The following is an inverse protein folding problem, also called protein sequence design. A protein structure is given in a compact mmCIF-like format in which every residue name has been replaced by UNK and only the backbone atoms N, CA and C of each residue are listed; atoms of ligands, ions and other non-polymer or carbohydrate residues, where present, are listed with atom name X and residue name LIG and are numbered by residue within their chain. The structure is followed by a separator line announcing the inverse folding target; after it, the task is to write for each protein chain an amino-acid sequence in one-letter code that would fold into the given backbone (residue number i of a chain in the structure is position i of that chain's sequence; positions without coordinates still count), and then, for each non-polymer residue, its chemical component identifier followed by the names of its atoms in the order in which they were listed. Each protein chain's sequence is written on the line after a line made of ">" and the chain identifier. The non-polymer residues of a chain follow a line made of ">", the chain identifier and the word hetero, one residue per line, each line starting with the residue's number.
data_IF_754481124685
#
_entry.id   IF_754481124685
#
_cell.length_a   1.000
_cell.length_b   1.000
_cell.length_c   1.000
_cell.angle_alpha   90.00
_cell.angle_beta   90.00
_cell.angle_gamma   90.00
#
_symmetry.space_group_name_H-M   'P 1'
#
loop_
_entity.id
_entity.type
_entity.pdbx_description
1 polymer ?
#
# COMPACT_ATOMS: atom_id res chain seq x y z
N UNK A 1 17.45 -9.15 14.21
CA UNK A 1 15.94 -9.12 14.17
C UNK A 1 15.08 -9.51 13.79
N UNK A 2 14.41 -9.79 14.52
CA UNK A 2 12.88 -9.94 13.64
C UNK A 2 12.91 -9.50 12.77
N UNK A 3 12.51 -10.25 11.15
CA UNK A 3 11.72 -9.43 10.31
C UNK A 3 10.76 -8.62 10.61
N UNK A 4 11.42 -7.26 10.05
CA UNK A 4 10.44 -6.16 10.52
C UNK A 4 8.63 -6.29 9.56
N UNK A 5 8.92 -6.76 7.96
CA UNK A 5 7.57 -7.22 7.58
C UNK A 5 6.76 -7.97 8.53
N UNK A 6 7.54 -8.87 8.89
CA UNK A 6 6.50 -10.02 9.73
C UNK A 6 5.73 -9.78 10.94
N UNK A 7 6.12 -8.21 11.57
CA UNK A 7 5.49 -7.46 12.69
C UNK A 7 3.91 -6.88 12.77
N UNK A 8 2.94 -6.98 12.95
CA UNK A 8 1.84 -6.71 13.31
C UNK A 8 1.79 -4.74 12.88
N UNK A 9 0.98 -4.75 12.66
CA UNK A 9 0.34 -2.71 12.99
C UNK A 9 0.95 -2.18 14.25
N UNK A 10 0.38 -2.79 15.31
CA UNK A 10 0.34 -2.42 16.16
C UNK A 10 1.91 -2.49 17.03
N UNK A 11 2.89 -3.86 16.48
CA UNK A 11 3.81 -3.89 17.26
C UNK A 11 4.96 -2.65 16.32
N UNK A 12 5.01 -2.49 15.13
CA UNK A 12 5.26 -1.52 13.91
C UNK A 12 5.18 0.12 15.01
N UNK A 13 4.17 0.48 14.88
CA UNK A 13 3.62 1.37 15.90
C UNK A 13 4.41 1.70 16.85
N UNK A 14 4.54 0.60 17.71
CA UNK A 14 4.89 0.54 19.11
C UNK A 14 6.12 0.69 18.74
N UNK A 15 7.23 0.29 18.12
CA UNK A 15 8.53 0.36 17.48
C UNK A 15 8.68 1.83 17.54
N UNK A 16 7.82 2.00 16.67
CA UNK A 16 8.30 3.77 16.02
C UNK A 16 7.80 4.93 17.43
N UNK A 17 7.07 4.54 17.78
CA UNK A 17 6.63 5.78 19.03
C UNK A 17 7.96 5.63 19.96
N UNK A 18 8.46 4.43 20.25
CA UNK A 18 9.55 4.17 21.36
C UNK A 18 11.42 4.32 20.55
N UNK A 19 11.06 4.77 19.07
CA UNK A 19 12.20 4.99 18.66
C UNK A 19 13.11 3.57 18.55
N UNK A 20 12.94 2.53 18.67
CA UNK A 20 13.39 1.30 18.20
C UNK A 20 13.62 1.10 16.67
N UNK A 21 12.68 1.53 15.96
CA UNK A 21 12.45 1.46 14.45
C UNK A 21 12.07 3.27 13.96
N UNK A 22 12.86 3.57 12.89
CA UNK A 22 12.26 4.59 11.99
C UNK A 22 11.43 4.08 11.23
N UNK A 23 10.76 5.39 10.54
CA UNK A 23 9.82 5.16 9.75
C UNK A 23 10.74 4.78 8.18
N UNK A 24 11.97 5.39 8.08
CA UNK A 24 12.41 5.15 7.11
C UNK A 24 13.02 3.05 7.13
N UNK A 25 13.35 2.99 7.74
CA UNK A 25 13.51 1.45 7.96
C UNK A 25 12.42 0.34 7.91
N UNK A 26 11.62 1.05 8.52
CA UNK A 26 10.12 0.28 8.60
C UNK A 26 9.53 0.59 6.71
N UNK A 27 9.74 1.75 5.99
CA UNK A 27 9.40 1.80 4.48
C UNK A 27 10.15 1.24 3.76
N UNK A 28 11.48 1.14 4.19
CA UNK A 28 12.64 0.25 3.32
C UNK A 28 12.02 -1.22 3.15
N UNK A 29 12.18 -1.67 4.23
CA UNK A 29 12.04 -3.21 4.94
C UNK A 29 10.89 -3.47 3.81
N UNK A 30 9.47 -2.68 3.80
CA UNK A 30 7.97 -3.06 3.27
C UNK A 30 8.30 -2.86 1.27
N UNK A 31 8.85 -1.99 1.23
CA UNK A 31 9.19 -1.48 0.09
C UNK A 31 10.42 -2.97 -0.68
N UNK A 32 11.06 -2.95 -0.37
CA UNK A 32 12.34 -4.07 -0.67
C UNK A 32 11.72 -5.48 -0.50
N UNK A 33 10.83 -6.12 0.21
CA UNK A 33 9.55 -6.89 0.20
C UNK A 33 8.82 -6.70 -0.95
N UNK A 34 7.86 -5.99 -1.14
CA UNK A 34 7.27 -5.80 -2.31
C UNK A 34 7.75 -5.85 -3.86
N UNK A 35 9.16 -5.24 -3.98
CA UNK A 35 10.19 -5.09 -4.83
C UNK A 35 10.43 -7.27 -5.35
N UNK A 36 10.35 -7.41 -4.57
CA UNK A 36 10.31 -8.87 -4.38
C UNK A 36 9.95 -9.77 -4.89
N UNK A 37 8.63 -9.31 -4.51
CA UNK A 37 7.32 -9.75 -4.51
C UNK A 37 6.59 -9.34 -6.22
N UNK A 38 7.10 -8.89 -6.94
CA UNK A 38 6.62 -8.59 -8.07
C UNK A 38 5.34 -9.77 -8.83
N UNK A 39 6.01 -10.60 -8.82
CA UNK A 39 5.48 -11.45 -9.47
C UNK A 39 4.07 -11.78 -8.93
N UNK A 40 3.62 -11.12 -7.77
CA UNK A 40 2.88 -11.17 -7.29
C UNK A 40 0.88 -10.36 -8.16
N UNK A 41 1.60 -9.16 -8.79
CA UNK A 41 0.97 -8.09 -9.28
C UNK A 41 -0.40 -7.26 -8.46
N UNK A 42 0.28 -7.05 -7.08
CA UNK A 42 -0.10 -7.10 -6.26
C UNK A 42 -0.49 -5.50 -6.48
N UNK A 43 0.68 -4.45 -6.83
CA UNK A 43 0.41 -3.17 -7.17
C UNK A 43 0.33 -2.37 -8.76
N UNK A 44 -0.77 -1.72 -8.89
CA UNK A 44 -0.69 -1.02 -10.46
C UNK A 44 -0.27 -0.13 -10.55
N UNK A 45 0.27 0.86 -9.33
CA UNK A 45 1.31 1.82 -9.22
C UNK A 45 1.89 1.97 -8.13
N UNK A 46 3.65 1.92 -8.19
CA UNK A 46 4.22 2.17 -6.83
C UNK A 46 4.64 3.67 -6.65
N UNK A 47 4.75 3.81 -5.31
CA UNK A 47 5.71 5.22 -5.33
C UNK A 47 6.37 5.46 -4.09
N UNK A 48 7.21 4.34 -4.34
CA UNK A 48 8.23 4.12 -3.40
C UNK A 48 9.21 4.94 -2.82
N UNK A 49 9.72 6.14 -4.15
CA UNK A 49 10.61 6.78 -3.72
C UNK A 49 9.90 7.95 -3.16
N UNK A 50 8.84 9.00 -3.19
CA UNK A 50 7.90 9.37 -2.65
C UNK A 50 7.87 8.97 -1.52
N UNK A 51 7.56 7.75 -1.10
CA UNK A 51 7.14 7.04 0.29
C UNK A 51 8.66 7.14 0.93
N UNK A 52 10.01 6.71 0.68
CA UNK A 52 10.74 6.80 1.23
C UNK A 52 11.22 8.60 1.24
N UNK A 53 11.12 9.10 0.77
CA UNK A 53 11.29 10.97 1.11
C UNK A 53 10.20 11.14 2.01
N UNK A 54 9.13 10.89 2.35
CA UNK A 54 8.23 11.25 3.23
C UNK A 54 8.70 10.59 4.49
N UNK A 55 9.12 9.37 4.40
CA UNK A 55 9.49 8.58 5.76
C UNK A 55 10.74 9.65 6.87
N UNK A 56 11.95 9.77 5.74
CA UNK A 56 13.03 10.37 5.95
C UNK A 56 12.49 11.96 6.43
N UNK A 57 11.94 12.38 5.94
CA UNK A 57 11.06 13.67 6.70
C UNK A 57 10.51 13.69 7.91
N UNK A 58 9.35 12.68 8.06
CA UNK A 58 9.15 11.71 9.07
C UNK A 58 9.78 11.89 10.65
N UNK A 59 11.12 10.91 10.13
CA UNK A 59 12.01 10.79 11.10
C UNK A 59 13.08 12.05 11.93
N UNK A 60 13.04 13.09 10.76
CA UNK A 60 13.46 14.97 11.08
C UNK A 60 12.81 15.21 12.09
N UNK A 61 11.16 15.29 11.66
CA UNK A 61 10.24 15.76 12.76
C UNK A 61 9.26 15.03 13.34
N UNK A 62 9.49 14.02 13.90
CA UNK A 62 8.18 13.13 14.55
C UNK A 62 7.02 13.34 15.21
N UNK A 63 5.94 13.16 14.73
CA UNK A 63 4.73 13.43 15.50
C UNK A 63 4.20 12.27 16.13
N UNK A 64 4.54 11.87 16.83
CA UNK A 64 3.76 10.46 17.78
C UNK A 64 2.69 10.36 18.36
N UNK A 65 2.08 12.03 18.58
CA UNK A 65 0.51 11.77 19.02
C UNK A 65 -0.73 11.27 17.62
N UNK A 66 0.14 11.12 16.86
CA UNK A 66 -0.40 10.17 15.38
C UNK A 66 -1.12 9.07 15.79
N UNK A 67 -2.02 8.33 15.08
CA UNK A 67 -2.32 7.10 15.44
C UNK A 67 -1.73 5.83 14.60
N UNK A 68 -0.66 6.11 13.22
CA UNK A 68 -0.32 6.25 12.28
C UNK A 68 1.06 6.51 12.27
N UNK A 69 2.03 6.97 12.75
CA UNK A 69 3.27 7.87 13.03
C UNK A 69 4.10 7.14 12.02
N UNK A 70 4.30 7.90 10.49
CA UNK A 70 5.05 7.26 9.78
C UNK A 70 4.46 5.93 9.26
N UNK A 71 3.72 5.02 9.65
CA UNK A 71 3.49 4.07 9.02
C UNK A 71 3.35 3.73 7.15
N UNK A 72 4.53 3.01 7.20
CA UNK A 72 3.72 2.61 5.44
C UNK A 72 2.69 2.08 5.15
N UNK A 73 1.67 2.10 4.09
CA UNK A 73 0.75 1.72 3.98
C UNK A 73 0.26 1.65 2.05
N UNK A 74 -0.10 1.06 1.66
CA UNK A 74 -1.10 0.76 0.68
C UNK A 74 -2.50 0.92 0.34
N UNK A 75 -3.13 1.44 -0.41
CA UNK A 75 -4.27 1.86 -0.73
C UNK A 75 -5.01 0.89 -2.19
N UNK A 76 -6.03 0.79 -2.17
CA UNK A 76 -6.81 0.01 -3.09
C UNK A 76 -6.99 0.60 -4.68
N UNK A 77 -6.47 0.89 -5.79
CA UNK A 77 -6.79 1.26 -6.72
C UNK A 77 -8.06 2.86 -7.26
N UNK A 78 -9.07 2.05 -6.45
CA UNK A 78 -10.35 2.47 -6.33
C UNK A 78 -10.56 3.86 -5.28
N UNK A 79 -9.93 4.16 -4.42
CA UNK A 79 -9.63 5.45 -3.91
C UNK A 79 -8.76 6.28 -4.60
N UNK A 80 -9.84 7.69 -4.93
CA UNK A 80 -8.92 8.85 -5.55
C UNK A 80 -7.87 9.22 -4.43
N UNK A 81 -6.59 9.38 -5.17
CA UNK A 81 -5.56 9.64 -4.53
C UNK A 81 -5.08 10.87 -5.04
N UNK A 82 -5.30 11.80 -4.76
CA UNK A 82 -4.33 13.05 -5.32
C UNK A 82 -3.23 13.22 -5.54
N UNK A 83 -2.91 13.87 -7.02
CA UNK A 83 -1.93 13.55 -7.69
C UNK A 83 -1.12 12.03 -8.22
N UNK A 84 -1.68 11.16 -7.92
CA UNK A 84 -1.11 9.78 -7.92
C UNK A 84 -2.45 8.87 -9.06
N UNK A 85 -1.69 8.48 -9.70
CA UNK A 85 -2.58 7.05 -10.66
C UNK A 85 -3.72 6.46 -10.12
N UNK A 86 -4.75 6.79 -10.76
CA UNK A 86 -5.94 6.04 -9.78
C UNK A 86 -7.07 5.68 -11.05
N UNK A 87 -6.97 4.16 -11.21
CA UNK A 87 -7.39 3.59 -12.66
C UNK A 87 -8.52 2.69 -12.49
N UNK A 88 -9.26 2.44 -10.71
CA UNK A 88 -9.80 1.23 -10.54
C UNK A 88 -9.93 0.07 -11.21
N UNK A 89 -8.31 -0.22 -11.68
CA UNK A 89 -8.70 -1.49 -12.19
C UNK A 89 -8.90 -1.69 -13.66
N UNK A 90 -9.12 -0.42 -14.45
CA UNK A 90 -9.58 -0.32 -15.82
C UNK A 90 -8.76 0.28 -16.63
N UNK A 91 -8.74 0.14 -17.80
CA UNK A 91 -8.58 0.84 -18.95
C UNK A 91 -8.35 2.16 -19.12
N UNK A 92 -10.32 2.50 -18.80
CA UNK A 92 -10.76 3.42 -19.38
C UNK A 92 -10.18 4.86 -18.53
N UNK A 93 -9.28 4.53 -17.23
CA UNK A 93 -8.95 5.32 -15.70
C UNK A 93 -7.26 5.46 -16.20
N UNK A 94 -6.63 4.60 -17.42
CA UNK A 94 -5.39 4.43 -17.38
C UNK A 94 -4.30 5.64 -17.55
N UNK A 95 -5.31 7.03 -17.61
CA UNK A 95 -4.69 8.18 -17.50
C UNK A 95 -4.86 8.84 -16.24
N UNK A 96 -5.93 8.25 -15.75
CA UNK A 96 -6.68 9.60 -14.40
C UNK A 96 -5.64 9.78 -13.12
N UNK A 97 -5.24 10.94 -13.38
CA UNK A 97 -4.72 11.61 -11.95
C UNK A 97 -6.04 12.34 -11.04
N UNK A 98 -6.51 12.20 -10.10
CA UNK A 98 -6.95 12.87 -9.33
C UNK A 98 -6.85 14.16 -8.87
N UNK A 99 -6.96 15.59 -9.34
CA UNK A 99 -7.33 16.04 -8.51
C UNK A 99 -7.25 16.45 -6.96
N UNK A 100 -7.86 15.77 -6.48
CA UNK A 100 -8.68 15.90 -4.73
C UNK A 100 -8.26 14.34 -4.28
N UNK A 101 -8.22 14.09 -3.15
CA UNK A 101 -8.17 13.33 -1.97
C UNK A 101 -9.46 12.64 -1.58
N UNK A 102 -9.84 11.51 -1.87
CA UNK A 102 -10.77 10.60 -0.69
C UNK A 102 -11.14 10.85 0.58
N UNK A 103 -12.02 10.82 1.47
CA UNK A 103 -11.85 11.26 2.62
C UNK A 103 -11.61 9.93 3.44
N UNK A 104 -11.52 9.02 2.99
CA UNK A 104 -10.69 7.76 3.66
C UNK A 104 -9.63 7.94 3.60
N UNK A 105 -9.06 8.53 2.48
CA UNK A 105 -7.18 7.97 2.24
C UNK A 105 -6.77 9.97 2.70
N UNK A 106 -7.81 10.61 2.59
CA UNK A 106 -7.36 11.97 3.89
C UNK A 106 -7.20 11.60 5.39
N UNK A 107 -8.41 10.87 5.86
CA UNK A 107 -8.22 10.39 6.99
C UNK A 107 -7.04 10.09 7.57
N UNK A 108 -6.75 8.53 6.91
CA UNK A 108 -5.73 7.84 6.99
C UNK A 108 -4.21 8.49 6.83
N UNK A 109 -3.84 9.59 5.96
CA UNK A 109 -2.81 10.63 5.87
C UNK A 109 -2.86 11.48 6.53
N UNK A 110 -3.99 11.93 7.35
CA UNK A 110 -3.92 12.71 8.39
C UNK A 110 -3.50 12.45 9.25
N UNK A 111 -3.39 11.07 10.00
CA UNK A 111 -3.00 10.11 11.10
C UNK A 111 -1.54 9.57 10.86
N UNK A 112 -0.61 10.09 10.05
CA UNK A 112 0.47 10.12 9.81
C UNK A 112 1.32 9.04 8.60
N UNK A 113 0.38 8.63 7.95
CA UNK A 113 0.68 6.86 7.51
C UNK A 113 1.21 7.79 6.26
N UNK A 114 1.69 7.10 5.49
CA UNK A 114 2.90 6.96 3.88
C UNK A 114 2.24 6.38 2.98
N UNK A 115 2.20 7.18 2.20
CA UNK A 115 1.38 5.98 0.44
C UNK A 115 2.91 5.41 0.13
N UNK A 116 2.67 3.54 0.06
CA UNK A 116 3.38 2.91 -0.99
C UNK A 116 2.99 2.36 -2.34
N UNK A 117 1.80 2.84 -2.53
CA UNK A 117 1.42 2.78 -3.57
C UNK A 117 0.22 2.38 -3.92
N UNK A 118 -0.37 2.18 -5.10
CA UNK A 118 -1.80 1.54 -5.35
C UNK A 118 -2.15 0.26 -5.46
N UNK A 119 -3.15 -0.25 -4.87
CA UNK A 119 -3.60 -1.94 -4.97
C UNK A 119 -4.14 -2.18 -6.36
N UNK A 120 -3.92 -3.23 -6.92
CA UNK A 120 -4.50 -3.96 -7.27
C UNK A 120 -5.59 -4.43 -7.14
N UNK A 121 -6.84 -4.67 -7.94
CA UNK A 121 -8.57 -4.70 -7.91
C UNK A 121 -9.00 -5.43 -9.31
N UNK A 122 -10.39 -6.18 -9.15
CA UNK A 122 -11.15 -5.87 -9.69
C UNK A 122 -11.93 -4.97 -10.81
N UNK A 123 -12.01 -5.37 -12.16
CA UNK A 123 -12.02 -3.61 -12.70
C UNK A 123 -13.08 -2.91 -12.05
N UNK A 124 -13.30 -1.83 -11.45
CA UNK A 124 -14.57 -0.86 -10.75
C UNK A 124 -14.86 -1.62 -9.50
N UNK A 125 -13.78 -2.54 -8.68
CA UNK A 125 -14.35 -3.43 -7.33
C UNK A 125 -15.76 -3.77 -7.92
N UNK A 126 -15.81 -4.28 -9.60
CA UNK A 126 -16.85 -5.04 -9.67
C UNK A 126 -16.82 -6.69 -10.15
N UNK A 127 -16.54 -7.18 -9.24
CA UNK A 127 -15.44 -8.69 -9.02
C UNK A 127 -15.61 -9.52 -7.96
N UNK A 128 -14.94 -10.50 -7.74
CA UNK A 128 -14.96 -11.55 -6.65
C UNK A 128 -13.27 -12.65 -6.52
N UNK A 129 -12.85 -12.22 -7.86
CA UNK A 129 -11.55 -13.36 -7.98
C UNK A 129 -10.30 -12.57 -7.93
N UNK A 130 -10.20 -11.25 -8.04
CA UNK A 130 -8.86 -10.48 -9.04
C UNK A 130 -8.66 -10.83 -10.45
N UNK A 131 -9.76 -10.95 -11.40
CA UNK A 131 -9.22 -11.79 -12.75
C UNK A 131 -9.53 -10.46 -13.76
N UNK A 132 -10.60 -9.56 -13.61
CA UNK A 132 -11.09 -8.80 -14.57
C UNK A 132 -10.33 -7.33 -14.56
N UNK A 133 -9.02 -7.23 -13.69
CA UNK A 133 -8.35 -6.08 -14.38
C UNK A 133 -7.71 -6.01 -15.72
N UNK A 134 -7.56 -4.96 -15.72
CA UNK A 134 -6.95 -4.96 -16.95
C UNK A 134 -5.09 -4.69 -17.00
N UNK A 135 -4.89 -4.58 -15.59
CA UNK A 135 -3.57 -4.75 -15.12
C UNK A 135 -3.03 -6.31 -15.15
N UNK A 136 -4.11 -7.46 -15.47
CA UNK A 136 -3.64 -8.80 -15.27
C UNK A 136 -3.82 -9.21 -13.50
N UNK A 137 -3.94 -10.51 -13.59
CA UNK A 137 -4.56 -10.71 -12.08
C UNK A 137 -3.65 -11.37 -10.87
N UNK A 138 -4.16 -10.82 -10.16
CA UNK A 138 -2.97 -10.44 -8.80
C UNK A 138 -3.26 -12.39 -8.31
N UNK A 139 -1.94 -12.32 -7.97
CA UNK A 139 -1.62 -13.76 -7.57
C UNK A 139 -1.69 -13.83 -5.76
N UNK A 140 -2.02 -14.80 -5.71
CA UNK A 140 -2.22 -15.95 -4.30
C UNK A 140 -0.92 -16.16 -4.05
N UNK A 141 -0.24 -15.15 -2.69
CA UNK A 141 1.00 -15.95 -2.25
C UNK A 141 0.72 -17.22 -1.78
N UNK A 142 -0.47 -17.58 -1.12
CA UNK A 142 -0.25 -18.69 -0.62
C UNK A 142 -0.54 -20.26 -1.21
N UNK A 143 -1.12 -19.74 -2.43
CA UNK A 143 -1.27 -20.81 -3.34
C UNK A 143 -1.60 -20.21 -4.34
N UNK A 144 -1.08 -20.64 -5.54
CA UNK A 144 -0.58 -19.65 -6.86
C UNK A 144 -1.92 -20.44 -7.84
N UNK A 145 -2.43 -21.53 -7.56
CA UNK A 145 -3.37 -22.45 -8.13
C UNK A 145 -4.86 -21.41 -7.80
N UNK A 146 -4.97 -21.05 -6.46
CA UNK A 146 -5.92 -19.89 -6.19
C UNK A 146 -6.27 -18.48 -6.96
N UNK A 147 -7.17 -18.47 -6.60
CA UNK A 147 -7.18 -16.36 -6.86
C UNK A 147 -7.20 -16.36 -5.39
N UNK A 148 -6.63 -15.14 -4.92
CA UNK A 148 -6.61 -14.45 -4.01
C UNK A 148 -7.67 -13.91 -3.55
N UNK A 149 -9.19 -13.69 -4.44
CA UNK A 149 -10.15 -13.26 -3.86
C UNK A 149 -10.26 -11.50 -4.09
N UNK A 150 -11.61 -11.17 -4.53
CA UNK A 150 -11.80 -10.00 -5.17
C UNK A 150 -12.71 -8.72 -4.34
N UNK A 151 -12.98 -8.05 -4.30
CA UNK A 151 -12.26 -6.93 -5.55
C UNK A 151 -11.54 -6.63 -5.44
N UNK A 152 -10.27 -6.77 -3.60
CA UNK A 152 -9.51 -6.25 -3.43
C UNK A 152 -8.59 -7.23 -2.91
N UNK A 153 -8.31 -7.97 -4.52
CA UNK A 153 -6.91 -8.96 -4.50
C UNK A 153 -5.69 -8.67 -3.95
N UNK A 154 -5.38 -7.57 -4.50
CA UNK A 154 -4.25 -7.02 -4.35
C UNK A 154 -4.26 -6.51 -2.76
N UNK A 155 -4.81 -5.82 -1.91
CA UNK A 155 -4.68 -5.74 -0.44
C UNK A 155 -4.20 -7.40 0.03
N UNK A 156 -5.34 -8.34 -0.11
CA UNK A 156 -5.17 -9.42 0.39
C UNK A 156 -3.97 -10.08 -0.09
N UNK A 157 -3.21 -10.11 -1.41
CA UNK A 157 -2.19 -10.26 -1.82
C UNK A 157 -0.51 -9.71 -1.00
N UNK A 158 -0.99 -8.48 -0.86
CA UNK A 158 0.38 -7.43 -0.60
C UNK A 158 0.13 -8.04 1.01
N UNK A 159 -1.13 -8.27 1.73
CA UNK A 159 -0.58 -8.40 3.41
C UNK A 159 -0.38 -9.82 3.72
N UNK A 160 -0.21 -10.66 2.93
CA UNK A 160 -0.20 -12.20 2.90
C UNK A 160 1.20 -12.80 2.34
N UNK A 161 1.86 -11.84 1.54
CA UNK A 161 2.67 -12.14 0.82
C UNK A 161 4.45 -11.54 1.21
#
# INVERSE_FOLDING_TARGET
>A
MSDITKQSLTELVKNIKNKKLSSEEVTKAFVDRSQKSKELNAYITEDYTSALNKAKKFDQKPNFDLKLPGIPMAVKDLFCTKDILTTAGSKILNNFVPSYESTVTQNIWNEGAILLGKLNCDEFAMGSSNETSFFGNVQNPIDKDLVPGGSSGGSASAVSG
#
